data_IF_321693584188
#
_entry.id   IF_321693584188
#
_cell.length_a   1.000
_cell.length_b   1.000
_cell.length_c   1.000
_cell.angle_alpha   90.00
_cell.angle_beta   90.00
_cell.angle_gamma   90.00
#
_symmetry.space_group_name_H-M   'P 1'
#
loop_
_entity.id
_entity.type
_entity.pdbx_description
1 polymer ?
#
# COMPACT_ATOMS: atom_id res chain seq x y z
N UNK A 1 28.36 -7.88 11.88
CA UNK A 1 27.69 -9.55 11.48
C UNK A 1 26.24 -9.16 12.13
N UNK A 2 25.20 -8.71 11.83
CA UNK A 2 23.76 -8.51 12.23
C UNK A 2 22.69 -8.49 11.41
N UNK A 3 22.09 -9.27 10.15
CA UNK A 3 21.20 -9.25 9.51
C UNK A 3 20.70 -10.57 9.12
N UNK A 4 20.20 -11.67 10.56
CA UNK A 4 19.65 -12.71 9.76
C UNK A 4 19.00 -13.70 10.81
N UNK A 5 18.07 -12.07 11.47
CA UNK A 5 16.96 -13.05 12.23
C UNK A 5 15.27 -12.45 11.97
N UNK A 6 15.05 -11.61 11.11
CA UNK A 6 13.90 -11.32 10.39
C UNK A 6 13.22 -11.72 9.38
N UNK A 7 13.34 -13.00 9.14
CA UNK A 7 12.74 -13.80 7.77
C UNK A 7 11.94 -15.02 8.28
N UNK A 8 11.56 -15.14 9.36
CA UNK A 8 10.97 -16.51 9.97
C UNK A 8 9.33 -16.38 10.10
N UNK A 9 8.86 -14.86 9.78
CA UNK A 9 7.62 -15.04 10.90
C UNK A 9 6.48 -14.97 10.03
N UNK A 10 6.75 -14.61 8.22
CA UNK A 10 5.74 -14.65 7.48
C UNK A 10 5.44 -16.25 6.50
N UNK A 11 5.79 -17.37 6.84
CA UNK A 11 5.88 -18.16 6.41
C UNK A 11 5.35 -19.74 6.78
N UNK A 12 3.76 -19.36 7.71
CA UNK A 12 3.42 -20.00 8.52
C UNK A 12 1.83 -20.27 8.02
N UNK A 13 1.81 -20.60 6.64
CA UNK A 13 0.28 -20.80 5.97
C UNK A 13 0.30 -21.40 4.88
N UNK A 14 0.95 -22.22 4.47
CA UNK A 14 1.01 -23.31 3.17
C UNK A 14 1.27 -24.48 4.25
N UNK A 15 0.34 -25.61 5.23
CA UNK A 15 -0.12 -27.13 5.14
C UNK A 15 -0.18 -27.73 4.36
N UNK A 16 0.91 -27.70 3.67
CA UNK A 16 0.31 -28.86 2.38
C UNK A 16 0.21 -30.08 3.14
N UNK A 17 -1.19 -30.58 3.03
CA UNK A 17 -1.79 -31.96 3.72
C UNK A 17 -1.42 -32.38 2.73
N UNK A 18 -0.19 -33.48 2.33
CA UNK A 18 -0.82 -34.58 1.88
C UNK A 18 -1.66 -36.06 2.40
N UNK A 19 -2.46 -35.71 2.20
CA UNK A 19 -3.93 -36.63 2.91
C UNK A 19 -3.48 -38.07 2.81
N UNK A 20 -2.60 -39.12 3.18
CA UNK A 20 -2.60 -40.28 3.03
C UNK A 20 -4.11 -40.59 3.67
N UNK A 21 -4.72 -41.81 2.52
CA UNK A 21 -5.96 -42.42 2.77
C UNK A 21 -6.41 -43.32 3.70
N UNK A 22 -5.53 -43.33 4.84
CA UNK A 22 -5.70 -44.82 5.19
C UNK A 22 -6.22 -44.54 6.91
N UNK A 23 -6.35 -43.21 7.38
CA UNK A 23 -6.04 -42.85 9.19
C UNK A 23 -6.69 -42.36 9.46
N UNK A 24 -8.33 -42.20 8.99
CA UNK A 24 -9.58 -41.58 9.01
C UNK A 24 -10.46 -42.02 10.19
N UNK A 25 -9.95 -42.68 11.43
CA UNK A 25 -10.39 -43.02 12.49
C UNK A 25 -10.07 -42.11 13.74
N UNK A 26 -9.07 -41.51 13.99
CA UNK A 26 -8.90 -41.10 15.36
C UNK A 26 -8.42 -39.39 14.89
N UNK A 27 -9.53 -38.67 14.74
CA UNK A 27 -9.08 -36.94 14.38
C UNK A 27 -10.02 -36.36 16.06
N UNK A 28 -9.17 -35.63 16.76
CA UNK A 28 -9.66 -34.86 17.82
C UNK A 28 -10.88 -33.98 17.18
N UNK A 29 -11.96 -33.66 17.97
CA UNK A 29 -13.04 -32.88 17.41
C UNK A 29 -12.41 -31.87 17.39
N UNK A 30 -13.04 -31.12 16.01
CA UNK A 30 -12.64 -29.93 15.54
C UNK A 30 -12.99 -28.80 16.09
N UNK A 31 -11.96 -28.37 17.19
CA UNK A 31 -11.94 -27.08 17.50
C UNK A 31 -12.86 -26.01 17.02
N UNK A 32 -13.66 -25.50 17.16
CA UNK A 32 -14.14 -24.47 16.79
C UNK A 32 -13.46 -23.34 16.54
N UNK A 33 -13.14 -22.64 15.43
CA UNK A 33 -12.10 -21.81 14.67
C UNK A 33 -12.73 -20.19 15.85
N UNK A 34 -12.07 -20.04 16.75
CA UNK A 34 -12.39 -19.20 17.55
C UNK A 34 -12.32 -17.70 16.71
N UNK A 35 -13.62 -16.70 16.72
CA UNK A 35 -13.75 -15.83 15.68
C UNK A 35 -13.36 -14.69 16.03
N UNK A 36 -12.22 -14.91 16.96
CA UNK A 36 -11.53 -13.11 16.95
C UNK A 36 -10.26 -13.17 17.02
N UNK A 37 -9.93 -13.21 15.90
CA UNK A 37 -8.74 -13.18 15.56
C UNK A 37 -8.84 -11.78 14.94
N UNK A 38 -8.28 -10.59 15.89
CA UNK A 38 -7.59 -9.25 15.61
C UNK A 38 -6.50 -9.01 14.68
N UNK A 39 -6.63 -8.37 13.72
CA UNK A 39 -6.01 -7.85 12.42
C UNK A 39 -5.16 -7.06 12.98
N UNK A 40 -3.70 -7.17 13.30
CA UNK A 40 -2.57 -6.29 13.65
C UNK A 40 -2.45 -5.77 12.48
N UNK A 41 -2.96 -4.32 12.18
CA UNK A 41 -3.04 -4.07 10.32
C UNK A 41 -1.87 -3.04 10.44
N UNK A 42 -0.92 -2.15 11.75
CA UNK A 42 -0.02 -1.71 11.43
C UNK A 42 1.34 -2.96 11.19
N UNK A 43 1.30 -3.85 11.59
CA UNK A 43 2.39 -5.11 11.50
C UNK A 43 2.21 -5.72 10.35
N UNK A 44 1.36 -5.48 9.57
CA UNK A 44 1.01 -6.38 8.27
C UNK A 44 1.51 -5.12 7.29
N UNK A 45 1.00 -3.75 7.22
CA UNK A 45 1.06 -2.91 6.31
C UNK A 45 2.48 -2.55 6.62
N UNK A 46 2.58 -2.60 7.53
CA UNK A 46 4.84 -1.71 7.59
C UNK A 46 5.63 -2.67 7.11
N UNK A 47 4.67 -4.08 7.85
CA UNK A 47 6.37 -5.54 7.26
C UNK A 47 6.27 -5.75 6.11
N UNK A 48 4.82 -5.68 4.83
CA UNK A 48 4.64 -5.70 3.52
C UNK A 48 4.85 -5.01 2.54
N UNK A 49 5.08 -3.60 3.22
CA UNK A 49 5.57 -2.60 2.51
C UNK A 49 7.12 -2.34 2.41
N UNK A 50 7.52 -2.62 3.52
CA UNK A 50 9.09 -3.40 3.54
C UNK A 50 9.26 -4.06 2.75
N UNK A 51 9.04 -5.12 3.26
CA UNK A 51 9.27 -6.61 1.76
C UNK A 51 9.11 -6.19 0.28
N UNK A 52 8.13 -5.58 0.07
CA UNK A 52 7.86 -4.75 -1.76
C UNK A 52 9.28 -4.05 -1.77
N UNK A 53 9.70 -3.39 -1.07
CA UNK A 53 10.91 -2.46 -1.02
C UNK A 53 12.28 -3.16 -1.36
N UNK A 54 11.79 -3.95 -0.60
CA UNK A 54 13.20 -5.11 -0.98
C UNK A 54 13.35 -5.89 -1.94
N UNK A 55 12.12 -6.58 -2.23
CA UNK A 55 12.57 -7.00 -3.69
C UNK A 55 12.09 -6.26 -4.92
N UNK A 56 12.23 -4.86 -4.90
CA UNK A 56 12.66 -3.90 -5.97
C UNK A 56 13.76 -4.40 -6.44
N UNK A 57 14.83 -4.36 -5.08
CA UNK A 57 16.06 -4.48 -5.21
C UNK A 57 16.73 -5.59 -5.43
N UNK A 58 16.35 -7.05 -4.76
CA UNK A 58 16.58 -8.10 -5.21
C UNK A 58 16.31 -8.19 -6.48
N UNK A 59 15.50 -8.01 -7.26
CA UNK A 59 14.60 -8.27 -8.34
C UNK A 59 15.05 -7.68 -9.13
N UNK A 60 16.18 -6.28 -9.87
CA UNK A 60 16.80 -5.07 -10.24
C UNK A 60 18.09 -5.54 -10.53
N UNK A 61 18.85 -6.18 -8.89
CA UNK A 61 20.17 -6.71 -9.13
C UNK A 61 20.62 -8.30 -9.40
N UNK A 62 19.58 -9.10 -10.01
CA UNK A 62 19.31 -10.33 -9.98
C UNK A 62 18.61 -10.68 -11.71
N UNK A 63 17.89 -9.63 -12.18
CA UNK A 63 17.58 -9.47 -13.70
C UNK A 63 19.00 -9.06 -14.35
N UNK A 64 19.85 -8.13 -13.71
CA UNK A 64 21.19 -7.40 -14.16
C UNK A 64 22.35 -9.02 -14.13
N UNK A 65 22.13 -9.88 -13.11
CA UNK A 65 23.27 -10.30 -13.16
C UNK A 65 22.62 -12.09 -14.31
N UNK A 66 21.19 -12.05 -14.68
CA UNK A 66 21.18 -13.10 -15.30
C UNK A 66 20.45 -13.80 -14.25
N UNK A 67 20.60 -13.98 -13.09
CA UNK A 67 19.72 -14.96 -11.61
C UNK A 67 18.25 -15.37 -11.88
N UNK A 68 18.02 -15.88 -13.05
CA UNK A 68 16.55 -15.85 -13.38
C UNK A 68 15.72 -16.41 -12.04
N UNK A 69 16.71 -17.80 -11.67
CA UNK A 69 15.93 -18.24 -10.04
C UNK A 69 15.81 -17.58 -8.79
N UNK A 70 16.67 -16.61 -8.66
CA UNK A 70 16.53 -15.58 -7.87
C UNK A 70 15.16 -14.55 -7.95
N UNK A 71 14.89 -14.43 -9.15
CA UNK A 71 14.14 -12.83 -9.63
C UNK A 71 13.02 -13.81 -9.46
N UNK A 72 12.71 -15.20 -10.01
CA UNK A 72 11.44 -15.77 -9.75
C UNK A 72 11.00 -15.86 -8.48
N UNK A 73 11.92 -16.27 -7.08
CA UNK A 73 11.32 -16.28 -5.80
C UNK A 73 11.31 -15.08 -5.57
N UNK A 74 11.83 -13.96 -6.04
CA UNK A 74 11.56 -12.66 -5.37
C UNK A 74 10.28 -12.32 -5.82
N UNK A 75 9.59 -12.66 -7.07
CA UNK A 75 8.13 -12.32 -7.32
C UNK A 75 7.48 -13.30 -6.90
N UNK A 76 7.30 -14.37 -6.70
CA UNK A 76 6.48 -15.13 -5.11
C UNK A 76 6.66 -14.48 -4.43
N UNK A 77 7.42 -14.23 -3.73
CA UNK A 77 7.39 -13.50 -2.25
C UNK A 77 7.03 -12.14 -2.48
N UNK A 78 7.09 -11.65 -3.37
CA UNK A 78 6.68 -10.00 -3.73
C UNK A 78 4.44 -10.60 -3.53
N UNK A 79 4.32 -11.59 -4.49
CA UNK A 79 2.77 -11.98 -4.63
C UNK A 79 2.19 -12.26 -3.90
N UNK A 80 2.83 -13.18 -2.36
CA UNK A 80 2.22 -13.41 -1.58
C UNK A 80 2.36 -12.29 -0.58
N UNK A 81 3.09 -11.58 -0.38
CA UNK A 81 3.05 -10.52 0.22
C UNK A 81 2.17 -9.59 -0.23
N UNK A 82 1.73 -9.13 -1.24
CA UNK A 82 0.56 -8.09 -1.74
C UNK A 82 -0.86 -9.16 -1.94
N UNK A 83 -1.19 -10.21 -1.81
CA UNK A 83 -1.92 -11.38 -0.98
C UNK A 83 -2.49 -11.14 0.11
N UNK A 84 -1.14 -10.98 1.15
CA UNK A 84 -1.56 -10.66 2.29
C UNK A 84 -2.20 -9.27 2.98
N UNK A 85 -1.79 -8.30 2.02
CA UNK A 85 -2.84 -6.62 2.10
C UNK A 85 -3.64 -7.04 1.28
N UNK A 86 -3.96 -7.68 0.34
CA UNK A 86 -5.43 -7.63 -0.38
C UNK A 86 -6.18 -8.61 0.58
N UNK A 87 -6.34 -9.25 1.49
CA UNK A 87 -7.11 -10.40 2.01
C UNK A 87 -6.97 -9.05 3.64
N UNK A 88 -6.18 -8.43 3.86
CA UNK A 88 -6.43 -7.28 5.28
C UNK A 88 -7.19 -6.59 4.60
N UNK A 89 -7.10 -5.63 3.65
CA UNK A 89 -8.19 -4.82 2.93
C UNK A 89 -9.37 -4.97 2.52
N UNK A 90 -9.80 -6.40 1.94
CA UNK A 90 -11.21 -6.84 2.05
C UNK A 90 -12.00 -7.55 3.68
N UNK A 91 -11.15 -7.46 4.49
CA UNK A 91 -11.60 -7.56 6.03
C UNK A 91 -13.00 -6.96 6.69
N UNK A 92 -13.60 -7.44 6.95
CA UNK A 92 -15.00 -6.68 7.67
C UNK A 92 -14.52 -5.38 8.29
N UNK A 93 -13.27 -5.65 9.30
CA UNK A 93 -12.98 -4.48 10.02
C UNK A 93 -12.61 -3.17 9.28
N UNK A 94 -12.30 -3.45 8.02
CA UNK A 94 -11.55 -2.42 7.43
C UNK A 94 -12.31 -1.31 6.57
N UNK A 95 -11.76 -0.13 7.53
CA UNK A 95 -13.20 1.11 7.25
C UNK A 95 -11.93 2.05 6.40
N UNK A 96 -12.84 3.66 6.41
CA UNK A 96 -12.14 4.55 5.90
C UNK A 96 -11.04 4.96 6.91
N UNK A 97 -11.13 4.76 8.43
CA UNK A 97 -10.11 5.47 9.22
C UNK A 97 -8.70 4.37 8.89
N UNK A 98 -8.91 3.20 8.96
CA UNK A 98 -7.69 2.27 8.58
C UNK A 98 -7.37 2.87 7.37
N UNK A 99 -8.00 2.79 5.73
CA UNK A 99 -7.33 3.06 5.19
C UNK A 99 -6.57 4.65 4.86
N UNK A 100 -7.37 5.29 5.71
CA UNK A 100 -6.85 6.81 5.70
C UNK A 100 -5.06 6.73 6.21
N UNK A 101 -5.28 6.36 7.63
CA UNK A 101 -3.75 5.40 8.14
C UNK A 101 -2.76 4.47 7.60
N UNK A 102 -3.13 3.86 6.52
CA UNK A 102 -2.09 2.98 5.88
C UNK A 102 -1.94 3.49 4.23
N UNK A 103 -2.62 4.52 3.98
CA UNK A 103 -2.54 4.88 2.62
C UNK A 103 -1.16 4.97 2.27
N UNK A 104 -0.10 5.46 3.00
CA UNK A 104 0.72 5.52 2.44
C UNK A 104 1.94 3.85 2.26
N UNK A 105 1.63 3.04 3.53
CA UNK A 105 2.03 1.92 2.90
C UNK A 105 1.57 0.81 1.65
N UNK A 106 0.02 1.26 1.37
CA UNK A 106 -0.37 0.96 0.39
C UNK A 106 0.53 1.22 -1.26
N UNK A 107 0.64 2.75 -1.09
CA UNK A 107 1.24 3.63 -2.16
C UNK A 107 2.68 2.86 -2.69
N UNK A 108 3.03 2.95 -1.35
CA UNK A 108 4.31 1.97 -1.27
C UNK A 108 4.50 0.91 -1.98
N UNK A 109 3.34 -0.22 -1.82
CA UNK A 109 3.20 -1.55 -2.31
C UNK A 109 3.39 -0.96 -4.04
N UNK A 110 2.26 -0.44 -4.49
CA UNK A 110 2.06 -0.02 -5.74
C UNK A 110 2.72 0.37 -6.17
N UNK A 111 3.76 1.50 -6.16
CA UNK A 111 4.93 1.97 -6.42
C UNK A 111 6.06 1.12 -6.75
N UNK A 112 6.12 0.34 -5.62
CA UNK A 112 7.31 -1.14 -6.05
C UNK A 112 6.86 -1.91 -7.15
N UNK A 113 5.69 -2.75 -6.83
CA UNK A 113 5.15 -3.62 -7.94
C UNK A 113 5.41 -2.59 -9.48
N UNK A 114 4.91 -1.31 -9.43
CA UNK A 114 5.55 -0.75 -11.06
C UNK A 114 7.02 -0.83 -10.94
N UNK A 115 8.13 -0.42 -9.97
CA UNK A 115 9.49 -0.51 -10.42
C UNK A 115 9.83 -1.95 -10.98
N UNK A 116 8.76 -3.34 -9.73
CA UNK A 116 9.47 -4.22 -10.08
C UNK A 116 9.45 -4.90 -12.08
N UNK A 117 8.05 -4.40 -12.11
CA UNK A 117 7.93 -4.33 -13.82
C UNK A 117 8.94 -3.68 -14.50
N UNK A 118 9.27 -2.28 -13.99
CA UNK A 118 10.21 -1.71 -14.91
C UNK A 118 11.07 -2.33 -14.71
N UNK A 119 12.01 -3.06 -13.68
CA UNK A 119 12.95 -3.63 -13.66
C UNK A 119 13.04 -4.90 -14.45
N UNK A 120 11.87 -5.53 -14.73
CA UNK A 120 11.81 -6.77 -15.71
C UNK A 120 12.05 -6.38 -17.10
N UNK A 121 11.18 -5.11 -17.44
CA UNK A 121 10.86 -5.29 -19.11
C UNK A 121 12.02 -4.94 -19.51
N UNK A 122 13.36 -4.42 -19.01
CA UNK A 122 14.50 -3.97 -19.32
C UNK A 122 15.49 -5.46 -19.66
N UNK A 123 14.62 -6.86 -19.52
CA UNK A 123 15.60 -7.52 -19.65
C UNK A 123 14.08 -9.27 -20.00
N UNK A 124 13.87 -8.92 -21.28
CA UNK A 124 12.89 -9.65 -21.98
C UNK A 124 12.52 -10.98 -21.56
N UNK A 125 14.11 -12.03 -21.51
CA UNK A 125 14.05 -13.43 -20.83
C UNK A 125 13.67 -13.85 -20.10
N UNK A 126 13.48 -12.83 -19.07
CA UNK A 126 13.66 -13.09 -17.76
C UNK A 126 11.62 -12.61 -17.41
N UNK A 127 11.73 -11.27 -17.56
CA UNK A 127 10.23 -10.96 -17.88
C UNK A 127 9.13 -11.95 -18.61
N UNK A 128 9.51 -12.49 -19.75
CA UNK A 128 8.89 -13.10 -20.44
C UNK A 128 8.28 -14.63 -19.42
N UNK A 129 9.15 -15.17 -18.80
CA UNK A 129 9.15 -16.35 -17.54
C UNK A 129 8.41 -15.74 -16.21
N UNK A 130 8.29 -14.98 -16.29
CA UNK A 130 7.83 -13.92 -14.74
C UNK A 130 6.09 -13.54 -15.10
N UNK A 131 5.96 -13.21 -16.57
CA UNK A 131 4.65 -12.49 -16.97
C UNK A 131 3.50 -12.94 -16.35
N UNK A 132 3.13 -14.22 -16.09
CA UNK A 132 2.29 -14.84 -15.81
C UNK A 132 1.77 -14.38 -14.57
N UNK A 133 3.21 -14.43 -13.71
CA UNK A 133 3.01 -13.88 -11.96
C UNK A 133 2.76 -12.51 -12.03
N UNK A 134 3.06 -11.84 -12.84
CA UNK A 134 3.01 -10.35 -13.06
C UNK A 134 2.27 -9.73 -13.17
N UNK A 135 0.73 -10.79 -14.18
CA UNK A 135 -0.73 -10.54 -14.01
C UNK A 135 -1.41 -10.48 -12.77
N UNK A 136 -0.64 -11.76 -12.23
CA UNK A 136 -1.43 -12.19 -10.64
C UNK A 136 -1.36 -11.33 -9.81
N UNK A 137 -0.27 -10.88 -9.55
CA UNK A 137 0.37 -9.27 -8.78
C UNK A 137 -0.37 -8.40 -9.27
N UNK A 138 -0.53 -7.90 -10.63
CA UNK A 138 -1.58 -6.93 -11.37
C UNK A 138 -2.81 -6.91 -10.82
N UNK A 139 -3.73 -7.73 -10.99
CA UNK A 139 -4.93 -8.31 -10.63
C UNK A 139 -5.32 -7.83 -8.58
N UNK A 140 -4.06 -8.43 -8.09
CA UNK A 140 -4.10 -8.07 -6.70
C UNK A 140 -3.94 -6.70 -6.53
N UNK A 141 -2.80 -5.95 -6.93
CA UNK A 141 -2.73 -4.35 -6.47
C UNK A 141 -3.53 -4.28 -6.86
N UNK A 142 -4.57 -4.17 -7.79
CA UNK A 142 -6.11 -3.32 -8.45
C UNK A 142 -7.12 -3.49 -7.47
N UNK A 143 -7.30 -4.56 -6.89
CA UNK A 143 -8.29 -5.28 -6.31
C UNK A 143 -7.86 -3.95 -4.27
N UNK A 144 -6.69 -4.05 -4.37
CA UNK A 144 -6.31 -3.58 -3.35
C UNK A 144 -6.67 -2.07 -3.17
N UNK A 145 -6.12 -1.34 -4.42
CA UNK A 145 -6.63 0.34 -5.19
C UNK A 145 -8.27 0.30 -5.01
N UNK A 146 -8.80 -0.54 -5.52
CA UNK A 146 -10.14 -0.77 -5.53
C UNK A 146 -11.12 -0.55 -3.95
N UNK A 147 -10.39 -1.77 -3.27
CA UNK A 147 -10.97 -1.23 -1.82
C UNK A 147 -10.88 0.13 -1.43
N UNK A 148 -9.39 0.74 -1.53
CA UNK A 148 -9.21 2.08 -0.75
C UNK A 148 -10.85 2.70 -1.13
N UNK A 149 -10.88 2.46 -2.66
CA UNK A 149 -12.07 2.95 -3.44
C UNK A 149 -13.37 3.07 -2.98
N UNK A 150 -13.89 1.63 -2.25
CA UNK A 150 -14.93 1.30 -1.88
C UNK A 150 -15.14 1.97 -0.40
N UNK A 151 -14.07 2.67 0.29
CA UNK A 151 -14.23 2.96 1.69
C UNK A 151 -14.12 4.33 1.56
N UNK A 152 -13.92 4.84 0.32
CA UNK A 152 -13.73 6.85 0.25
C UNK A 152 -12.47 7.14 0.36
N UNK A 153 -11.62 6.66 -0.44
CA UNK A 153 -9.91 7.10 0.29
C UNK A 153 -9.40 6.68 -0.87
N UNK A 154 -8.65 7.74 -2.50
CA UNK A 154 -8.26 7.66 -2.97
C UNK A 154 -7.07 7.70 -2.89
N UNK A 155 -6.43 6.90 -3.23
CA UNK A 155 -4.98 6.08 -3.21
C UNK A 155 -4.02 7.16 -3.88
N UNK A 156 -4.18 7.74 -5.37
CA UNK A 156 -3.48 8.16 -6.72
C UNK A 156 -2.45 9.49 -6.37
N UNK A 157 -2.98 10.65 -5.36
CA UNK A 157 -2.44 11.64 -4.90
C UNK A 157 -0.67 11.07 -3.92
N UNK A 158 -1.35 9.97 -3.06
CA UNK A 158 0.03 9.56 -2.59
C UNK A 158 0.72 8.79 -3.33
N UNK A 159 0.33 7.95 -4.29
CA UNK A 159 1.24 7.06 -5.25
C UNK A 159 1.84 8.27 -5.62
N UNK A 160 1.32 9.10 -6.62
CA UNK A 160 2.75 10.46 -7.24
C UNK A 160 3.23 10.28 -6.51
N UNK A 161 2.88 11.28 -5.52
CA UNK A 161 3.68 11.95 -3.88
C UNK A 161 5.43 10.92 -4.01
N UNK A 162 4.68 9.32 -4.02
CA UNK A 162 6.01 8.52 -3.74
C UNK A 162 6.61 8.11 -4.99
N UNK A 163 6.47 9.04 -5.90
CA UNK A 163 7.53 8.65 -7.26
C UNK A 163 6.80 8.30 -8.94
N UNK A 164 5.22 7.79 -8.48
CA UNK A 164 4.12 7.66 -9.33
C UNK A 164 4.58 6.38 -9.97
N UNK A 165 3.74 5.74 -10.93
CA UNK A 165 3.89 4.42 -11.81
C UNK A 165 4.16 4.56 -13.10
N UNK A 166 4.81 4.05 -13.60
CA UNK A 166 5.33 3.67 -15.11
C UNK A 166 4.06 2.93 -15.95
N UNK A 167 3.27 4.37 -16.23
CA UNK A 167 2.06 3.63 -17.52
C UNK A 167 2.04 2.82 -18.73
N UNK A 168 3.71 3.53 -19.27
CA UNK A 168 3.77 3.11 -20.31
C UNK A 168 4.58 1.61 -19.94
N UNK A 169 5.32 1.66 -19.64
CA UNK A 169 5.98 0.32 -19.04
C UNK A 169 4.75 -0.96 -18.87
N UNK A 170 3.77 -0.76 -17.60
CA UNK A 170 3.23 -1.53 -17.70
C UNK A 170 1.97 -1.71 -18.48
N UNK A 171 1.77 -0.84 -19.79
CA UNK A 171 1.29 -0.62 -20.92
C UNK A 171 1.45 -1.82 -21.84
N UNK A 172 2.99 -1.96 -22.16
CA UNK A 172 3.81 -2.32 -22.97
C UNK A 172 3.74 -4.04 -22.47
N UNK A 173 3.38 -4.21 -21.66
CA UNK A 173 3.12 -5.85 -20.85
C UNK A 173 1.53 -6.34 -20.66
N UNK A 174 0.78 -5.56 -21.26
CA UNK A 174 -1.10 -5.74 -21.33
C UNK A 174 -1.03 -5.50 -19.67
N UNK A 175 -0.40 -4.41 -19.18
CA UNK A 175 -0.72 -5.01 -17.08
C UNK A 175 -1.46 -3.47 -17.20
N UNK A 176 -2.16 -3.11 -16.42
CA UNK A 176 -3.00 -1.62 -16.34
C UNK A 176 -3.15 -1.40 -14.59
N UNK A 177 -3.16 -0.29 -14.43
CA UNK A 177 -3.97 -0.08 -12.99
C UNK A 177 -4.66 1.17 -13.00
N UNK A 178 -5.72 1.40 -12.64
CA UNK A 178 -6.98 2.21 -12.84
C UNK A 178 -7.05 2.75 -11.15
N UNK A 179 -6.60 4.23 -11.21
CA UNK A 179 -7.10 4.95 -9.95
C UNK A 179 -8.40 5.07 -10.36
N UNK A 180 -9.39 4.50 -9.97
CA UNK A 180 -10.83 5.69 -9.95
C UNK A 180 -10.58 6.87 -9.08
N UNK A 181 -11.41 7.94 -9.70
CA UNK A 181 -10.90 9.38 -9.16
C UNK A 181 -12.66 9.22 -8.31
N UNK A 182 -12.39 9.10 -6.97
CA UNK A 182 -13.92 9.93 -6.57
C UNK A 182 -13.92 11.12 -6.87
N UNK A 183 -15.18 11.05 -7.25
CA UNK A 183 -16.08 12.45 -7.47
C UNK A 183 -16.42 13.07 -6.07
N UNK A 184 -15.79 14.28 -5.43
CA UNK A 184 -16.05 15.13 -4.44
C UNK A 184 -16.85 16.25 -4.95
N UNK A 185 -18.31 15.72 -4.58
CA UNK A 185 -18.64 16.55 -4.47
C UNK A 185 -18.13 17.55 -3.55
N UNK A 186 -17.59 18.73 -4.09
CA UNK A 186 -17.08 19.60 -3.07
C UNK A 186 -18.27 20.25 -2.47
N UNK A 187 -18.77 19.82 -0.97
CA UNK A 187 -19.54 21.00 -0.27
C UNK A 187 -18.13 22.34 -0.05
N UNK A 188 -18.18 22.71 -1.51
CA UNK A 188 -17.77 24.48 -1.04
C UNK A 188 -18.91 24.70 0.12
N UNK A 189 -18.30 24.73 1.34
CA UNK A 189 -18.26 25.54 2.35
C UNK A 189 -18.45 26.81 2.24
N UNK A 190 -19.15 27.64 1.31
CA UNK A 190 -19.34 29.29 1.47
C UNK A 190 -19.37 29.77 2.84
N UNK A 191 -18.24 30.14 3.26
CA UNK A 191 -18.25 31.12 4.56
C UNK A 191 -18.28 32.02 4.00
N UNK A 192 -19.66 32.53 4.07
CA UNK A 192 -20.20 33.92 3.90
C UNK A 192 -19.66 34.00 5.72
N UNK A 193 -18.96 35.18 5.57
CA UNK A 193 -18.76 35.92 6.36
C UNK A 193 -19.55 37.13 6.58
N UNK A 194 -20.36 36.89 7.43
CA UNK A 194 -21.62 38.07 7.82
C UNK A 194 -20.70 39.31 8.08
N UNK A 195 -20.98 40.43 7.26
CA UNK A 195 -19.70 41.51 6.87
C UNK A 195 -21.21 42.49 8.11
N UNK A 196 -21.83 42.01 9.15
CA UNK A 196 -22.22 42.94 10.54
C UNK A 196 -22.12 42.77 11.82
N UNK A 197 -20.87 43.25 12.73
CA UNK A 197 -20.96 43.67 13.59
C UNK A 197 -19.56 44.78 14.07
N UNK A 198 -20.39 45.73 13.55
CA UNK A 198 -20.12 47.41 14.38
C UNK A 198 -21.10 47.60 15.00
N UNK A 199 -20.71 47.39 16.25
CA UNK A 199 -20.58 48.43 17.59
C UNK A 199 -20.37 48.52 19.35
N UNK A 200 -19.50 49.60 18.68
CA UNK A 200 -19.49 50.37 20.32
C UNK A 200 -18.51 49.54 21.39
N UNK A 201 -17.20 50.23 21.46
CA UNK A 201 -16.72 50.98 22.89
C UNK A 201 -16.01 51.86 22.95
N UNK A 202 -16.56 52.68 23.19
CA UNK A 202 -16.12 54.68 23.07
C UNK A 202 -15.44 54.66 24.20
N UNK A 203 -13.97 55.56 24.40
CA UNK A 203 -13.87 56.40 25.01
C UNK A 203 -12.51 55.68 26.12
N UNK A 204 -11.37 56.98 26.63
CA UNK A 204 -11.09 57.85 26.13
C UNK A 204 -9.50 58.48 26.70
N UNK A 205 -9.30 59.26 25.82
CA UNK A 205 -7.45 60.51 26.36
C UNK A 205 -6.74 59.60 26.80
N UNK A 206 -5.60 59.96 26.37
CA UNK A 206 -5.34 61.38 26.27
C UNK A 206 -3.68 61.34 26.53
N UNK A 207 -2.51 61.90 25.97
CA UNK A 207 -1.18 62.74 25.91
C UNK A 207 -0.32 62.30 25.07
N UNK A 208 0.71 62.96 24.27
CA UNK A 208 2.04 63.52 24.32
C UNK A 208 2.73 62.96 24.72
N UNK A 209 4.43 62.68 24.54
CA UNK A 209 4.62 63.81 23.04
C UNK A 209 6.06 63.29 23.18
N UNK A 210 6.90 63.98 22.22
CA UNK A 210 8.38 63.94 21.70
C UNK A 210 9.30 62.69 21.30
N UNK A 211 9.90 62.88 19.69
CA UNK A 211 10.49 63.26 19.59
C UNK A 211 12.15 62.15 20.13
N UNK A 212 12.68 61.61 19.43
CA UNK A 212 13.70 62.29 18.12
C UNK A 212 15.29 61.84 18.55
N UNK A 213 16.05 60.95 18.34
CA UNK A 213 17.75 61.41 18.21
C UNK A 213 18.11 60.31 17.69
N UNK A 214 19.09 60.53 17.10
CA UNK A 214 19.71 59.77 15.75
C UNK A 214 21.61 59.50 16.91
N UNK A 215 22.04 58.57 16.23
CA UNK A 215 23.20 58.14 16.44
C UNK A 215 23.74 57.31 15.32
#
# INVERSE_FOLDING_TARGET
MLARQFLLGIVSFVCFVKSDPENSKNLPPTHELNKNFTINYQEVFQSSSLTCVKTVEVVKNNSKKGDQVAVYASIETFHSTVKIIEETVQHEDFDHKSATIYSEHVAEVVVSYSKVVTALVEHPSIEKGCHGKLKEVNISVQKIINAYTQVGVCVKKVVEKKGGVDTITLSSLNLELNFMDLEVENEDAEFEEDPNEKKHLKGTHTHQDKAGDKE
#
